data_IF_187588058078
#
_entry.id   IF_187588058078
#
_cell.length_a   1.000
_cell.length_b   1.000
_cell.length_c   1.000
_cell.angle_alpha   90.00
_cell.angle_beta   90.00
_cell.angle_gamma   90.00
#
_symmetry.space_group_name_H-M   'P 1'
#
loop_
_entity.id
_entity.type
_entity.pdbx_description
1 polymer ?
#
# COMPACT_ATOMS: atom_id res chain seq x y z
N UNK A 1 -12.37 5.71 -15.07
CA UNK A 1 -11.62 3.98 -15.18
C UNK A 1 -11.22 4.16 -13.69
N UNK A 2 -10.60 2.55 -13.45
CA UNK A 2 -10.76 1.90 -12.11
C UNK A 2 -9.14 1.28 -12.27
N UNK A 3 -8.63 1.50 -11.38
CA UNK A 3 -7.37 1.20 -11.41
C UNK A 3 -6.44 0.88 -10.32
N UNK A 4 -5.90 -0.27 -10.00
CA UNK A 4 -5.06 -0.56 -8.92
C UNK A 4 -3.82 0.33 -8.64
N UNK A 5 -3.73 0.92 -7.55
CA UNK A 5 -2.39 2.06 -6.86
C UNK A 5 -1.07 1.18 -6.41
N UNK A 6 -1.44 -0.31 -5.87
CA UNK A 6 -0.48 -0.86 -5.49
C UNK A 6 -1.02 -1.91 -5.12
N UNK A 7 -0.10 -3.01 -5.30
CA UNK A 7 -0.08 -4.40 -4.39
C UNK A 7 -0.18 -5.44 -5.45
N UNK A 8 0.13 -6.77 -5.50
CA UNK A 8 0.41 -7.95 -6.42
C UNK A 8 -0.62 -8.52 -6.04
N UNK A 9 -1.71 -9.01 -4.63
CA UNK A 9 -2.91 -9.88 -4.66
C UNK A 9 -1.90 -11.11 -3.96
N UNK A 10 -1.00 -11.35 -3.70
CA UNK A 10 -0.20 -12.06 -3.35
C UNK A 10 0.03 -11.71 -1.49
N UNK A 11 -0.31 -12.34 -0.25
CA UNK A 11 -0.07 -11.81 0.90
C UNK A 11 1.67 -11.92 1.06
N UNK A 12 1.95 -11.20 1.69
CA UNK A 12 3.13 -10.61 2.14
C UNK A 12 3.94 -9.53 2.75
N UNK A 13 5.17 -9.32 2.68
CA UNK A 13 5.43 -8.35 2.47
C UNK A 13 6.75 -7.41 1.81
N UNK A 14 6.94 -6.51 0.84
CA UNK A 14 7.81 -5.92 -0.11
C UNK A 14 7.40 -4.47 0.07
N UNK A 15 8.48 -4.00 -0.24
CA UNK A 15 8.19 -2.57 -0.81
C UNK A 15 8.34 -2.94 -1.96
N UNK A 16 8.16 -1.71 -2.63
CA UNK A 16 8.17 -1.48 -4.43
C UNK A 16 7.01 -0.15 -4.79
N UNK A 17 7.10 -0.49 -6.44
CA UNK A 17 6.28 0.16 -6.91
C UNK A 17 4.95 -0.48 -7.40
N UNK A 18 4.15 -0.30 -7.69
CA UNK A 18 2.70 -0.49 -7.85
C UNK A 18 2.19 -1.94 -7.47
N UNK A 19 2.44 -3.22 -8.53
CA UNK A 19 2.32 -4.72 -8.05
C UNK A 19 3.19 -5.53 -7.53
N UNK A 20 4.60 -4.88 -7.24
CA UNK A 20 5.79 -5.39 -6.73
C UNK A 20 5.66 -5.22 -4.96
N UNK A 21 4.76 -4.35 -4.96
CA UNK A 21 4.36 -3.84 -3.58
C UNK A 21 3.85 -5.13 -3.16
N UNK A 22 3.79 -5.88 -2.15
CA UNK A 22 2.95 -6.76 -1.30
C UNK A 22 2.87 -6.16 0.70
N UNK A 23 1.34 -6.53 0.56
CA UNK A 23 0.73 -6.41 1.94
C UNK A 23 0.12 -7.75 2.83
N UNK A 24 0.02 -8.06 3.78
CA UNK A 24 -0.84 -8.65 4.61
C UNK A 24 -1.59 -8.51 5.05
N UNK A 25 -3.44 -8.74 5.06
CA UNK A 25 -4.67 -8.17 5.99
C UNK A 25 -4.47 -6.61 5.72
N UNK A 26 -4.42 -5.73 4.90
CA UNK A 26 -4.78 -4.34 5.16
C UNK A 26 -6.02 -4.14 5.55
N UNK A 27 -5.99 -3.22 6.81
CA UNK A 27 -7.53 -3.05 7.33
C UNK A 27 -7.99 -1.54 7.77
N UNK A 28 -7.11 -0.81 6.79
CA UNK A 28 -7.36 0.75 6.97
C UNK A 28 -6.85 1.84 6.52
N UNK A 29 -7.33 2.43 5.74
CA UNK A 29 -6.63 3.63 4.93
C UNK A 29 -6.84 4.53 5.17
N UNK A 30 -5.93 6.05 4.92
CA UNK A 30 -6.21 7.30 5.26
C UNK A 30 -5.61 8.21 3.52
N UNK A 31 -5.64 9.33 3.88
CA UNK A 31 -4.80 10.46 2.24
C UNK A 31 -4.81 11.07 3.19
N UNK A 32 -3.62 12.07 3.09
CA UNK A 32 -2.79 13.29 3.81
C UNK A 32 -3.14 14.01 2.41
N UNK A 33 -3.20 15.07 2.57
CA UNK A 33 -3.15 16.91 1.73
C UNK A 33 -1.97 16.48 0.33
N UNK A 34 -0.94 15.49 0.23
CA UNK A 34 -0.07 15.84 -0.76
C UNK A 34 -0.84 14.30 -1.41
N UNK A 35 -1.56 14.11 -0.87
CA UNK A 35 -2.37 12.19 -2.35
C UNK A 35 -1.26 11.15 -1.55
N UNK A 36 -0.72 11.73 -0.76
CA UNK A 36 -0.11 9.81 -0.11
C UNK A 36 -1.33 9.47 0.74
N UNK A 37 -1.12 7.47 0.54
CA UNK A 37 -2.08 6.78 1.19
C UNK A 37 -1.45 5.87 1.99
N UNK A 38 -1.91 5.84 3.68
CA UNK A 38 -1.26 5.27 4.33
C UNK A 38 -2.43 4.00 4.68
N UNK A 39 -1.75 3.13 4.97
CA UNK A 39 -2.15 1.25 4.67
C UNK A 39 -1.95 1.13 5.93
N UNK A 40 -2.71 0.61 7.05
CA UNK A 40 -2.60 -0.13 8.04
C UNK A 40 -2.50 -1.93 7.50
N UNK A 41 -1.01 -1.96 7.69
CA UNK A 41 -0.82 -3.53 6.79
C UNK A 41 -0.97 -4.78 8.42
N UNK A 42 -1.83 -5.00 8.49
CA UNK A 42 -2.35 -5.41 10.06
C UNK A 42 -1.31 -6.10 10.23
N UNK A 43 -1.12 -7.72 9.30
CA UNK A 43 -0.51 -8.61 10.03
C UNK A 43 1.05 -8.66 9.60
N UNK A 44 1.29 -7.68 8.94
CA UNK A 44 2.71 -6.92 9.19
C UNK A 44 2.99 -6.31 10.13
N UNK A 45 2.14 -5.73 10.86
CA UNK A 45 2.23 -5.12 12.04
C UNK A 45 2.82 -3.20 11.72
N UNK A 46 2.29 -3.31 10.27
CA UNK A 46 3.02 -2.08 9.92
C UNK A 46 1.97 -0.99 9.40
N UNK A 47 2.64 0.30 9.08
CA UNK A 47 1.79 1.66 8.57
C UNK A 47 2.79 1.98 7.26
N UNK A 48 2.08 1.54 6.39
CA UNK A 48 2.62 1.61 4.93
C UNK A 48 2.13 2.97 4.34
N UNK A 49 2.85 3.37 3.63
CA UNK A 49 2.80 4.68 3.08
C UNK A 49 2.74 4.49 1.41
N UNK A 50 1.80 5.03 1.03
CA UNK A 50 1.85 4.88 -0.95
C UNK A 50 2.32 5.81 -1.44
N UNK A 51 2.97 6.78 -1.89
CA UNK A 51 2.70 7.70 -3.01
C UNK A 51 1.91 7.36 -3.78
N UNK A 52 1.11 9.09 -4.72
CA UNK A 52 1.03 8.85 -5.55
C UNK A 52 1.68 8.17 -6.88
N UNK A 53 2.48 7.81 -6.78
CA UNK A 53 3.17 7.71 -8.20
C UNK A 53 3.48 6.26 -7.43
N UNK A 54 2.89 5.37 -6.69
CA UNK A 54 2.18 4.13 -6.17
C UNK A 54 3.61 3.23 -5.65
N UNK A 55 4.42 4.31 -5.17
CA UNK A 55 5.90 3.77 -4.72
C UNK A 55 5.54 3.29 -2.96
N UNK A 56 5.53 2.65 -2.57
CA UNK A 56 5.16 1.74 -1.23
C UNK A 56 6.12 1.90 -0.64
N UNK A 57 6.63 2.00 0.83
CA UNK A 57 7.23 2.27 1.67
C UNK A 57 7.04 2.00 2.95
#
# INVERSE_FOLDING_TARGET
>A
MVSTLAGSGTEGHADGTGTTAQFYHPAGVAVDSSGNVYVTDAHNHRIRKISPAGVVS
#
